data_IF_229927131293
#
_entry.id   IF_229927131293
#
_cell.length_a   1.000
_cell.length_b   1.000
_cell.length_c   1.000
_cell.angle_alpha   90.00
_cell.angle_beta   90.00
_cell.angle_gamma   90.00
#
_symmetry.space_group_name_H-M   'P 1'
#
loop_
_entity.id
_entity.type
_entity.pdbx_description
1 polymer ?
#
# COMPACT_ATOMS: atom_id res chain seq x y z
N UNK A 1 11.77 -29.22 -20.71
CA UNK A 1 10.99 -27.53 -20.80
C UNK A 1 10.55 -27.65 -19.59
N UNK A 2 9.59 -28.38 -18.63
CA UNK A 2 8.94 -28.10 -17.82
C UNK A 2 9.38 -27.73 -16.56
N UNK A 3 11.04 -28.30 -15.97
CA UNK A 3 11.93 -27.86 -15.12
C UNK A 3 11.77 -26.61 -14.66
N UNK A 4 12.50 -26.09 -15.50
CA UNK A 4 12.83 -24.51 -15.72
C UNK A 4 11.66 -23.40 -14.58
N UNK A 5 10.31 -23.78 -15.49
CA UNK A 5 9.11 -22.67 -15.08
C UNK A 5 8.71 -23.52 -13.45
N UNK A 6 9.28 -24.45 -12.74
CA UNK A 6 8.90 -24.73 -11.70
C UNK A 6 9.83 -24.05 -10.73
N UNK A 7 11.38 -24.29 -11.31
CA UNK A 7 12.31 -24.16 -10.28
C UNK A 7 12.32 -21.89 -10.33
N UNK A 8 11.83 -21.35 -11.44
CA UNK A 8 11.82 -20.06 -11.53
C UNK A 8 10.31 -19.32 -10.38
N UNK A 9 9.10 -20.33 -9.84
CA UNK A 9 8.41 -19.79 -9.55
C UNK A 9 8.51 -20.38 -8.01
N UNK A 10 9.59 -20.80 -7.48
CA UNK A 10 10.48 -21.45 -6.64
C UNK A 10 11.11 -20.37 -5.96
N UNK A 11 11.84 -19.44 -6.79
CA UNK A 11 12.38 -18.53 -6.41
C UNK A 11 11.43 -17.09 -5.88
N UNK A 12 10.29 -16.96 -6.20
CA UNK A 12 9.35 -15.91 -6.05
C UNK A 12 8.97 -16.46 -4.42
N UNK A 13 8.56 -17.52 -4.46
CA UNK A 13 7.83 -18.19 -3.12
C UNK A 13 8.79 -17.76 -2.01
N UNK A 14 10.25 -17.91 -1.99
CA UNK A 14 11.61 -17.84 -1.28
C UNK A 14 11.41 -16.41 -0.87
N UNK A 15 11.43 -15.47 -2.05
CA UNK A 15 11.32 -13.88 -1.95
C UNK A 15 10.06 -13.70 -0.80
N UNK A 16 8.92 -14.36 -1.08
CA UNK A 16 8.13 -13.88 -0.47
C UNK A 16 7.99 -14.35 0.90
N UNK A 17 8.21 -15.29 1.51
CA UNK A 17 9.21 -15.98 2.63
C UNK A 17 9.89 -14.85 3.22
N UNK A 18 11.13 -14.64 2.64
CA UNK A 18 11.77 -13.48 3.42
C UNK A 18 11.15 -11.95 3.35
N UNK A 19 10.43 -11.17 2.66
CA UNK A 19 9.36 -10.24 3.08
C UNK A 19 8.33 -10.26 3.71
N UNK A 20 7.89 -11.73 4.04
CA UNK A 20 6.85 -12.04 5.28
C UNK A 20 7.23 -11.68 6.50
N UNK A 21 8.85 -12.34 6.69
CA UNK A 21 9.56 -11.79 7.88
C UNK A 21 10.11 -10.21 8.10
N UNK A 22 10.12 -9.55 6.96
CA UNK A 22 10.98 -8.43 7.48
C UNK A 22 9.76 -7.07 7.09
N UNK A 23 8.33 -7.20 6.56
CA UNK A 23 7.39 -6.36 6.42
C UNK A 23 6.09 -6.53 6.86
N UNK A 24 5.80 -5.24 8.04
CA UNK A 24 4.39 -5.47 8.44
C UNK A 24 3.49 -6.53 7.90
N UNK A 25 2.44 -7.48 8.61
CA UNK A 25 1.40 -8.17 8.08
C UNK A 25 0.36 -7.64 7.28
N UNK A 26 0.11 -6.20 7.26
CA UNK A 26 -0.89 -5.57 6.42
C UNK A 26 0.02 -5.28 5.20
N UNK A 27 1.07 -4.83 5.53
CA UNK A 27 1.73 -4.60 4.36
C UNK A 27 2.11 -5.57 3.41
N UNK A 28 2.35 -6.74 4.12
CA UNK A 28 2.55 -7.96 3.02
C UNK A 28 1.26 -8.24 2.24
N UNK A 29 0.14 -9.16 3.02
CA UNK A 29 -1.28 -9.17 2.42
C UNK A 29 -1.30 -8.32 1.46
N UNK A 30 -1.13 -7.04 1.70
CA UNK A 30 -2.34 -6.24 0.52
C UNK A 30 -1.26 -6.04 -0.59
N UNK A 31 0.28 -6.06 -0.65
CA UNK A 31 1.31 -5.49 -1.49
C UNK A 31 2.05 -6.69 -2.36
N UNK A 32 2.43 -7.54 -1.24
CA UNK A 32 3.27 -8.42 -2.06
C UNK A 32 2.49 -9.57 -2.03
N UNK A 33 1.90 -10.17 -1.31
CA UNK A 33 0.34 -11.57 -1.78
C UNK A 33 -0.01 -11.33 -2.76
N UNK A 34 -0.83 -9.66 -3.49
CA UNK A 34 -1.31 -10.53 -4.38
C UNK A 34 -0.43 -10.26 -5.66
N UNK A 35 0.70 -9.92 -5.77
CA UNK A 35 1.76 -9.65 -7.21
C UNK A 35 1.77 -11.19 -7.48
N UNK A 36 1.34 -11.63 -8.60
CA UNK A 36 1.99 -12.83 -9.30
C UNK A 36 3.52 -12.57 -9.85
N UNK A 37 4.30 -13.79 -10.18
CA UNK A 37 5.36 -14.06 -11.03
C UNK A 37 5.16 -14.26 -12.51
N UNK A 38 5.67 -13.50 -12.92
CA UNK A 38 5.67 -13.07 -14.61
C UNK A 38 7.11 -14.27 -15.14
N UNK A 39 8.45 -13.44 -15.12
CA UNK A 39 9.25 -14.28 -15.40
C UNK A 39 10.41 -13.00 -14.56
N UNK A 40 11.79 -14.51 -15.28
CA UNK A 40 12.61 -13.98 -14.21
C UNK A 40 13.44 -14.50 -15.21
N UNK A 41 14.39 -13.96 -16.35
CA UNK A 41 15.47 -13.93 -16.82
C UNK A 41 16.83 -12.57 -16.94
N UNK A 42 17.51 -12.83 -17.06
CA UNK A 42 19.05 -11.72 -17.16
C UNK A 42 19.27 -10.86 -15.64
N UNK A 43 18.50 -11.15 -14.72
CA UNK A 43 18.54 -10.84 -13.49
C UNK A 43 17.50 -9.73 -13.48
N UNK A 44 16.72 -10.07 -14.20
CA UNK A 44 15.21 -9.26 -14.27
C UNK A 44 13.93 -9.97 -13.83
N UNK A 45 13.73 -9.69 -12.59
CA UNK A 45 12.47 -10.35 -12.06
C UNK A 45 10.90 -9.68 -12.42
N UNK A 46 10.38 -9.82 -12.86
CA UNK A 46 8.81 -9.29 -13.44
C UNK A 46 8.26 -9.97 -12.98
N UNK A 47 6.92 -8.78 -12.20
CA UNK A 47 5.90 -9.26 -11.17
C UNK A 47 5.05 -8.29 -11.93
N UNK A 48 3.41 -9.19 -11.93
CA UNK A 48 2.17 -8.47 -12.72
C UNK A 48 1.39 -8.30 -10.89
N UNK A 49 1.53 -6.56 -10.68
CA UNK A 49 0.64 -6.46 -9.50
C UNK A 49 -0.99 -6.06 -10.25
N UNK A 50 -1.88 -6.73 -8.95
CA UNK A 50 -3.37 -6.28 -9.50
C UNK A 50 -3.88 -5.29 -10.26
N UNK A 51 -3.47 -4.58 -9.98
CA UNK A 51 -3.68 -2.54 -10.85
C UNK A 51 -2.78 -1.95 -11.03
N UNK A 52 -2.95 -0.95 -11.75
CA UNK A 52 -1.92 0.26 -11.93
C UNK A 52 -1.42 0.91 -11.05
N UNK A 53 -2.46 1.18 -9.56
CA UNK A 53 -1.98 1.53 -8.60
C UNK A 53 -1.12 1.15 -7.92
N UNK A 54 -1.45 -0.23 -6.96
CA UNK A 54 -0.56 -1.03 -6.89
C UNK A 54 0.91 -1.69 -7.50
N UNK A 55 0.64 -1.38 -8.57
CA UNK A 55 2.33 -1.33 -9.70
C UNK A 55 3.01 -0.31 -9.43
N UNK A 56 2.52 1.06 -9.23
CA UNK A 56 3.30 2.13 -9.00
C UNK A 56 3.85 2.19 -7.47
N UNK A 57 2.88 2.10 -6.59
CA UNK A 57 2.92 2.04 -4.81
C UNK A 57 4.02 0.79 -4.80
N UNK A 58 4.16 -0.40 -5.38
CA UNK A 58 5.28 -1.41 -5.42
C UNK A 58 6.65 -0.68 -5.87
N UNK A 59 6.39 -0.34 -6.74
CA UNK A 59 7.66 0.47 -7.68
C UNK A 59 8.40 1.71 -7.01
N UNK A 60 7.73 2.59 -5.76
CA UNK A 60 7.66 3.34 -5.41
C UNK A 60 8.50 3.21 -4.06
N UNK A 61 7.70 2.09 -3.52
CA UNK A 61 7.80 2.14 -1.81
C UNK A 61 9.08 0.55 -1.51
N UNK A 62 8.29 -0.18 -2.43
CA UNK A 62 9.15 -1.87 -2.41
C UNK A 62 9.81 -2.11 -3.28
N UNK A 63 10.61 -1.91 -4.07
CA UNK A 63 11.62 -2.08 -4.87
C UNK A 63 12.95 -2.32 -4.22
N UNK A 64 13.18 -1.38 -3.70
CA UNK A 64 14.85 -1.81 -3.38
C UNK A 64 14.47 -3.09 -2.15
N UNK A 65 13.48 -2.99 -1.68
CA UNK A 65 13.12 -4.32 -0.29
C UNK A 65 13.04 -5.38 -1.45
N UNK A 66 12.44 -5.50 -2.54
CA UNK A 66 12.39 -6.89 -3.16
C UNK A 66 13.75 -6.84 -3.93
N UNK A 67 14.41 -6.08 -4.20
CA UNK A 67 15.14 -6.47 -5.03
C UNK A 67 16.64 -7.15 -4.20
N UNK A 68 16.23 -5.97 -2.53
CA UNK A 68 17.48 -6.82 -1.96
C UNK A 68 16.92 -8.68 -1.53
N UNK A 69 15.62 -8.69 -0.99
CA UNK A 69 15.30 -10.27 -0.75
C UNK A 69 15.54 -11.33 -2.03
N UNK A 70 15.28 -10.81 -3.40
CA UNK A 70 15.59 -11.42 -4.21
C UNK A 70 17.30 -11.75 -4.82
N UNK A 71 17.99 -10.61 -4.37
CA UNK A 71 19.43 -11.11 -4.37
C UNK A 71 19.98 -11.93 -3.50
N UNK A 72 19.39 -12.09 -2.63
CA UNK A 72 19.50 -12.95 -1.52
C UNK A 72 19.19 -13.90 -1.50
N UNK A 73 18.65 -14.58 -2.71
CA UNK A 73 18.24 -15.91 -2.77
C UNK A 73 18.31 -16.45 -4.00
N UNK A 74 18.53 -15.26 -4.91
CA UNK A 74 19.32 -15.54 -6.22
C UNK A 74 20.66 -15.62 -5.92
N UNK A 75 21.64 -15.14 -5.38
CA UNK A 75 22.97 -14.91 -4.82
C UNK A 75 23.49 -13.96 -6.06
N UNK A 76 22.70 -13.53 -6.72
CA UNK A 76 23.35 -12.36 -7.87
C UNK A 76 22.64 -10.76 -7.75
N UNK A 77 22.72 -9.86 -8.36
CA UNK A 77 22.21 -8.31 -8.72
C UNK A 77 20.32 -9.44 -9.49
N UNK A 78 19.67 -8.94 -8.83
CA UNK A 78 18.05 -8.42 -9.54
C UNK A 78 17.35 -7.30 -9.59
N UNK A 79 17.13 -7.21 -10.60
CA UNK A 79 15.87 -5.96 -10.71
C UNK A 79 14.73 -6.28 -11.00
N UNK A 80 14.03 -5.43 -10.78
CA UNK A 80 12.52 -5.52 -10.63
C UNK A 80 11.38 -4.73 -11.49
N UNK A 81 10.98 -5.57 -12.10
CA UNK A 81 9.79 -4.54 -12.64
C UNK A 81 8.45 -4.91 -12.46
N UNK A 82 7.49 -3.96 -12.46
CA UNK A 82 5.93 -4.36 -11.98
C UNK A 82 5.26 -3.69 -13.07
N UNK A 83 4.52 -4.73 -14.03
CA UNK A 83 3.47 -4.82 -14.96
C UNK A 83 2.04 -4.58 -13.93
N UNK A 84 0.95 -4.15 -14.74
CA UNK A 84 -0.67 -4.48 -13.89
C UNK A 84 -1.12 -5.11 -15.28
N UNK A 85 -2.44 -5.98 -14.19
CA UNK A 85 -3.28 -6.79 -15.30
C UNK A 85 -3.82 -6.28 -16.26
N UNK A 86 -4.12 -4.83 -16.45
CA UNK A 86 -5.14 -4.08 -17.16
C UNK A 86 -4.42 -3.73 -18.24
N UNK A 87 -3.53 -4.00 -18.68
CA UNK A 87 -2.81 -3.67 -19.61
C UNK A 87 -3.30 -4.84 -20.67
N UNK A 88 -4.42 -4.83 -21.17
CA UNK A 88 -5.05 -5.79 -22.23
C UNK A 88 -6.12 -4.72 -22.97
N UNK A 89 -5.78 -3.45 -22.99
CA UNK A 89 -7.27 -2.56 -23.94
C UNK A 89 -6.51 -1.14 -23.43
N UNK A 90 -6.16 -0.78 -23.38
CA UNK A 90 -6.33 0.98 -24.18
C UNK A 90 -4.87 1.73 -24.20
N UNK A 91 -4.69 0.89 -25.39
CA UNK A 91 -4.17 2.61 -26.60
C UNK A 91 -4.84 3.80 -26.88
N UNK A 92 -4.13 4.91 -26.50
CA UNK A 92 -4.60 5.71 -26.85
C UNK A 92 -5.88 6.62 -26.18
N UNK A 93 -5.41 7.74 -25.02
CA UNK A 93 -5.53 9.10 -25.81
C UNK A 93 -4.68 10.09 -24.38
N UNK A 94 -3.87 10.68 -25.10
CA UNK A 94 -3.25 12.19 -24.65
C UNK A 94 -4.22 12.47 -24.33
N UNK A 95 -4.58 12.84 -22.78
CA UNK A 95 -5.97 14.17 -22.99
C UNK A 95 -5.21 15.24 -21.35
N UNK A 96 -4.52 15.88 -22.14
CA UNK A 96 -4.12 17.49 -20.78
C UNK A 96 -5.66 18.14 -20.63
N UNK A 97 -5.89 18.21 -19.19
CA UNK A 97 -7.00 18.89 -19.01
C UNK A 97 -6.07 19.30 -17.65
N UNK A 98 -5.30 20.96 -17.79
CA UNK A 98 -5.54 21.97 -16.94
C UNK A 98 -6.23 22.37 -16.37
N UNK A 99 -6.99 22.63 -15.03
CA UNK A 99 -7.87 23.69 -14.69
C UNK A 99 -7.58 23.61 -13.49
N UNK A 100 -6.64 24.80 -13.45
CA UNK A 100 -6.69 26.25 -12.23
C UNK A 100 -8.43 26.24 -11.72
N UNK A 101 -9.17 26.47 -10.97
CA UNK A 101 -9.61 27.40 -10.09
C UNK A 101 -9.56 27.75 -8.62
N UNK A 102 -8.89 28.68 -8.87
CA UNK A 102 -8.83 29.61 -7.13
C UNK A 102 -10.61 29.73 -6.53
N UNK A 103 -10.97 29.33 -5.41
CA UNK A 103 -11.65 29.85 -4.67
C UNK A 103 -11.51 29.95 -3.12
N UNK A 104 -11.73 31.13 -2.95
CA UNK A 104 -11.12 31.98 -1.63
C UNK A 104 -11.63 31.68 0.13
N UNK A 105 -10.75 31.01 0.76
CA UNK A 105 -11.34 31.00 2.13
C UNK A 105 -12.47 32.43 2.56
N UNK A 106 -13.32 31.62 3.53
CA UNK A 106 -13.32 32.39 4.17
C UNK A 106 -13.34 32.25 5.95
N UNK A 107 -12.62 32.95 6.74
CA UNK A 107 -11.99 33.04 8.28
C UNK A 107 -13.38 33.00 9.24
N UNK A 108 -13.36 32.59 10.02
CA UNK A 108 -14.35 32.43 10.90
C UNK A 108 -13.43 31.99 12.54
N UNK A 109 -13.26 32.57 13.30
CA UNK A 109 -12.84 32.65 14.84
C UNK A 109 -13.21 31.26 15.48
N UNK A 110 -12.35 30.40 16.48
CA UNK A 110 -12.93 30.45 17.96
C UNK A 110 -11.70 30.00 18.70
N UNK A 111 -11.76 30.84 19.43
CA UNK A 111 -10.50 30.61 20.54
C UNK A 111 -11.35 29.05 21.27
N UNK A 112 -10.47 27.88 21.91
CA UNK A 112 -10.16 27.43 23.33
C UNK A 112 -9.16 26.71 23.04
N UNK A 113 -8.58 27.43 23.95
CA UNK A 113 -7.55 26.47 24.22
C UNK A 113 -7.25 25.65 25.86
N UNK A 114 -7.36 24.27 25.06
CA UNK A 114 -7.14 23.67 26.39
C UNK A 114 -5.46 23.26 26.31
N UNK A 115 -5.02 23.47 27.23
CA UNK A 115 -3.50 22.78 27.76
C UNK A 115 -3.74 21.67 27.89
N UNK A 116 -2.81 20.65 26.73
CA UNK A 116 -2.84 19.19 26.85
C UNK A 116 -1.84 18.87 27.43
N UNK A 117 -1.59 18.58 28.65
CA UNK A 117 -0.42 17.84 29.58
C UNK A 117 0.12 16.90 28.72
N UNK A 118 1.43 16.52 28.29
CA UNK A 118 2.15 15.66 27.81
C UNK A 118 2.24 14.77 29.28
N UNK A 119 1.47 13.71 29.12
CA UNK A 119 2.08 12.39 30.14
C UNK A 119 1.65 11.49 29.19
N UNK A 120 3.51 10.73 29.01
CA UNK A 120 4.00 9.78 28.29
C UNK A 120 2.28 8.39 28.72
N UNK A 121 1.57 8.20 28.33
CA UNK A 121 1.04 6.69 28.32
C UNK A 121 0.51 6.48 26.76
N UNK A 122 1.62 5.43 26.60
CA UNK A 122 1.13 4.96 24.78
C UNK A 122 -0.29 4.10 24.94
N UNK A 123 -1.13 4.91 25.37
CA UNK A 123 -2.89 4.69 24.57
C UNK A 123 -3.23 5.71 24.14
N UNK A 124 -3.60 6.31 22.94
CA UNK A 124 -5.22 7.18 22.16
C UNK A 124 -6.36 6.37 23.13
N UNK A 125 -6.95 7.41 24.37
CA UNK A 125 -8.01 6.60 24.81
C UNK A 125 -9.13 6.59 23.75
N UNK A 126 -9.15 6.85 22.61
CA UNK A 126 -10.32 7.10 21.18
C UNK A 126 -10.03 6.20 20.48
N UNK A 127 -9.08 5.24 20.31
CA UNK A 127 -9.01 4.16 19.28
C UNK A 127 -9.60 2.82 19.37
N UNK A 128 -10.50 2.30 18.95
CA UNK A 128 -11.23 1.51 19.05
C UNK A 128 -10.44 -0.09 18.79
N UNK A 129 -9.84 -0.98 19.44
CA UNK A 129 -8.57 -2.15 19.42
C UNK A 129 -9.71 -2.96 18.58
N UNK A 130 -10.64 -2.76 17.99
CA UNK A 130 -11.63 -3.70 16.74
C UNK A 130 -11.10 -3.46 15.61
N UNK A 131 -10.75 -1.84 15.24
CA UNK A 131 -10.76 -1.09 14.22
C UNK A 131 -9.14 -1.48 13.71
N UNK A 132 -8.64 -2.31 13.27
CA UNK A 132 -7.28 -2.53 12.66
C UNK A 132 -7.28 -3.19 11.67
N UNK A 133 -6.38 -3.25 10.32
CA UNK A 133 -6.50 -3.40 9.45
C UNK A 133 -6.36 -5.39 9.03
N UNK A 134 -5.87 -5.54 9.67
CA UNK A 134 -6.33 -7.12 10.13
C UNK A 134 -7.45 -7.78 10.36
N UNK A 135 -8.24 -7.05 10.95
CA UNK A 135 -9.77 -6.95 11.01
C UNK A 135 -10.47 -6.46 9.71
N UNK A 136 -9.97 -6.14 8.89
CA UNK A 136 -10.98 -5.41 7.57
C UNK A 136 -11.17 -6.09 7.16
N UNK A 137 -12.49 -6.69 6.30
CA UNK A 137 -12.87 -7.65 5.41
C UNK A 137 -12.66 -6.85 3.88
N UNK A 138 -11.79 -6.76 3.18
CA UNK A 138 -11.41 -6.35 1.73
C UNK A 138 -11.66 -7.69 0.10
N UNK A 139 -13.43 -6.59 0.37
CA UNK A 139 -13.80 -7.07 -0.79
C UNK A 139 -13.86 -6.42 -2.16
N UNK A 140 -13.84 -6.71 -3.37
CA UNK A 140 -13.96 -6.13 -4.67
C UNK A 140 -14.05 -4.47 -4.37
N UNK A 141 -15.13 -3.50 -4.25
CA UNK A 141 -15.41 -2.85 -3.91
C UNK A 141 -14.22 -2.18 -2.82
N UNK A 142 -14.04 -2.45 -1.52
CA UNK A 142 -13.02 -1.70 -0.67
C UNK A 142 -12.00 -2.61 -0.98
N UNK A 143 -11.35 -3.10 -2.21
CA UNK A 143 -9.87 -3.09 -1.89
C UNK A 143 -9.01 -2.00 -2.36
N UNK A 144 -9.41 -0.63 -3.38
CA UNK A 144 -9.19 0.20 -3.51
C UNK A 144 -8.55 1.18 -2.11
N UNK A 145 -9.95 1.38 -1.77
CA UNK A 145 -9.96 2.30 -0.36
C UNK A 145 -9.72 2.03 0.92
N UNK A 146 -8.78 0.02 1.05
CA UNK A 146 -8.40 -0.81 2.05
C UNK A 146 -6.24 -0.08 1.43
N UNK A 147 -6.54 -0.32 0.40
CA UNK A 147 -5.02 -0.26 -0.20
C UNK A 147 -4.24 1.55 0.15
N UNK A 148 -5.33 2.33 -0.28
CA UNK A 148 -4.90 3.84 -0.12
C UNK A 148 -5.11 4.36 1.54
N UNK A 149 -6.16 3.50 2.28
CA UNK A 149 -5.51 3.78 4.08
C UNK A 149 -4.81 3.38 4.33
N UNK A 150 -3.89 1.82 3.71
CA UNK A 150 -3.00 1.08 4.81
C UNK A 150 -1.88 2.24 3.81
N UNK A 151 -1.47 2.99 2.71
CA UNK A 151 -0.68 3.72 2.05
C UNK A 151 -0.49 4.91 2.75
N UNK A 152 -1.40 5.67 3.12
CA UNK A 152 -1.77 6.75 4.06
C UNK A 152 -0.85 6.24 5.41
N UNK A 153 -1.25 4.88 5.84
CA UNK A 153 -0.57 4.99 7.18
C UNK A 153 1.21 4.52 6.91
N UNK A 154 1.26 4.03 6.07
CA UNK A 154 3.04 3.56 6.29
C UNK A 154 3.68 4.90 5.58
N UNK A 155 3.00 5.99 4.74
CA UNK A 155 3.61 7.26 4.34
C UNK A 155 2.71 8.36 5.12
N UNK A 156 3.08 8.83 5.77
CA UNK A 156 1.51 10.03 5.92
C UNK A 156 1.93 11.39 5.19
N UNK A 157 1.00 11.94 4.69
CA UNK A 157 1.38 13.23 3.90
C UNK A 157 2.00 13.19 2.68
N UNK A 158 2.22 12.28 2.23
CA UNK A 158 3.42 11.82 0.45
C UNK A 158 1.70 11.80 -0.23
N UNK A 159 1.43 10.63 -0.59
CA UNK A 159 0.81 10.47 -2.22
C UNK A 159 -0.59 10.77 -1.47
N UNK A 160 -1.55 10.58 -0.38
CA UNK A 160 -2.88 10.84 -0.82
C UNK A 160 -2.95 12.15 0.58
N UNK A 161 -2.94 13.28 0.70
CA UNK A 161 -2.84 14.74 1.50
C UNK A 161 -3.61 15.11 0.62
N UNK A 162 -4.97 15.39 0.45
CA UNK A 162 -5.92 14.83 1.81
C UNK A 162 -6.20 13.12 0.90
N UNK A 163 -6.55 12.56 1.94
CA UNK A 163 -7.18 10.78 1.95
C UNK A 163 -8.60 11.46 2.16
N UNK A 164 -9.34 11.59 1.32
CA UNK A 164 -10.84 11.44 1.24
C UNK A 164 -11.57 10.27 1.10
N UNK A 165 -12.00 9.31 2.20
CA UNK A 165 -12.81 8.11 1.86
C UNK A 165 -14.66 8.55 1.99
N UNK A 166 -14.98 8.47 0.62
CA UNK A 166 -16.48 8.19 1.09
C UNK A 166 -17.36 7.00 0.72
N UNK A 167 -18.78 6.80 0.93
CA UNK A 167 -19.87 5.82 0.71
C UNK A 167 -20.63 5.40 1.62
N UNK A 168 -21.56 4.73 1.25
CA UNK A 168 -22.25 4.24 2.20
C UNK A 168 -22.58 4.08 3.71
N UNK A 169 -23.04 4.12 4.41
CA UNK A 169 -23.51 3.50 5.55
C UNK A 169 -23.32 2.48 5.79
N UNK A 170 -22.30 1.86 6.65
CA UNK A 170 -21.92 0.56 7.22
C UNK A 170 -20.66 0.43 6.38
N UNK A 171 -20.50 0.46 5.34
CA UNK A 171 -19.07 0.18 4.31
C UNK A 171 -17.38 0.57 4.88
N UNK A 172 -17.58 0.41 6.18
CA UNK A 172 -16.21 0.75 6.82
C UNK A 172 -15.47 1.68 6.83
N UNK A 173 -15.83 2.87 6.94
CA UNK A 173 -15.21 4.60 6.79
C UNK A 173 -14.55 4.48 7.92
N UNK A 174 -14.90 4.28 9.39
CA UNK A 174 -14.77 4.31 10.42
C UNK A 174 -13.81 3.37 10.68
N UNK A 175 -13.82 2.45 10.34
CA UNK A 175 -12.72 0.94 10.37
C UNK A 175 -11.73 1.37 10.18
N UNK A 176 -10.93 1.98 8.74
CA UNK A 176 -10.49 2.10 7.99
C UNK A 176 -9.74 3.66 8.55
N UNK A 177 -10.60 4.59 9.24
CA UNK A 177 -9.83 5.73 9.68
C UNK A 177 -9.34 5.48 10.77
N UNK A 178 -9.47 4.59 11.94
CA UNK A 178 -9.15 4.13 12.54
C UNK A 178 -8.00 3.45 12.90
N UNK A 179 -8.10 2.17 11.66
CA UNK A 179 -6.83 1.50 11.11
C UNK A 179 -5.79 2.21 11.04
N UNK A 180 -5.59 3.19 10.48
CA UNK A 180 -4.38 4.29 9.92
C UNK A 180 -3.90 4.77 11.32
N UNK A 181 -5.07 5.17 12.09
CA UNK A 181 -4.18 5.74 13.50
C UNK A 181 -3.98 4.18 13.91
N UNK A 182 -4.55 3.44 14.78
CA UNK A 182 -3.91 2.26 15.31
C UNK A 182 -2.40 1.26 14.89
N UNK A 183 -2.32 1.78 13.32
CA UNK A 183 -0.74 1.57 12.21
C UNK A 183 0.00 2.35 13.20
N UNK A 184 -0.14 3.97 13.07
CA UNK A 184 0.76 4.51 12.66
C UNK A 184 1.12 4.90 14.43
N UNK A 185 0.52 4.38 15.62
CA UNK A 185 0.62 3.91 16.87
C UNK A 185 2.07 3.04 17.21
N UNK A 186 1.85 1.85 16.41
CA UNK A 186 2.20 0.72 16.31
C UNK A 186 3.38 0.65 15.76
N UNK A 187 3.89 2.08 14.67
CA UNK A 187 5.14 1.89 13.90
C UNK A 187 5.94 3.08 14.68
N UNK A 188 5.27 4.28 16.17
CA UNK A 188 5.98 5.09 16.20
C UNK A 188 6.12 4.72 17.75
#
# INVERSE_FOLDING_TARGET
RTNIVQTKNLIWAEVQKSLQTNLSKPSYETWIRPAKFSCFENGLLTLIAPNTFSSDWLRKNYCETIEKAAEKVCGETVKVIFKSENFSNAESNSGNVSSENNISNPSANSDNQQKFIHNKSKISPCLNLRYVFNRFVVGPNSRMAHAAALAVAESPGREFNPLFICGGVGLGKTHLMQAIGHYHVEIN
#
